data_IF_249259894460
#
_entry.id   IF_249259894460
#
_cell.length_a   1.000
_cell.length_b   1.000
_cell.length_c   1.000
_cell.angle_alpha   90.00
_cell.angle_beta   90.00
_cell.angle_gamma   90.00
#
_symmetry.space_group_name_H-M   'P 1'
#
loop_
_entity.id
_entity.type
_entity.pdbx_description
1 polymer ?
#
# COMPACT_ATOMS: atom_id res chain seq x y z
N UNK A 1 -23.71 -1.58 12.08
CA UNK A 1 -23.85 -1.20 10.91
C UNK A 1 -25.31 -0.19 10.88
N UNK A 2 -24.51 0.66 10.26
CA UNK A 2 -25.61 2.03 9.66
C UNK A 2 -25.54 2.43 8.65
N UNK A 3 -26.65 2.31 7.88
CA UNK A 3 -26.92 2.50 6.20
C UNK A 3 -28.21 3.42 6.26
N UNK A 4 -27.92 4.60 5.70
CA UNK A 4 -29.20 5.63 5.37
C UNK A 4 -29.16 5.78 3.96
N UNK A 5 -30.32 6.64 3.44
CA UNK A 5 -30.03 7.20 1.96
C UNK A 5 -31.82 6.96 1.13
N UNK A 6 -31.54 7.32 0.31
CA UNK A 6 -32.96 7.23 -0.71
C UNK A 6 -32.69 6.43 -2.09
N UNK A 7 -33.27 5.77 -3.01
CA UNK A 7 -33.37 5.02 -3.99
C UNK A 7 -34.24 5.52 -4.66
N UNK A 8 -34.36 5.76 -6.41
CA UNK A 8 -35.44 5.52 -7.36
C UNK A 8 -35.49 7.26 -8.21
N UNK A 9 -35.97 7.15 -8.89
CA UNK A 9 -37.27 6.22 -9.54
C UNK A 9 -36.43 5.34 -9.83
N UNK A 10 -37.08 3.90 -10.02
CA UNK A 10 -36.56 2.62 -10.53
C UNK A 10 -36.75 2.52 -12.29
N UNK A 11 -35.90 2.39 -13.06
CA UNK A 11 -36.42 2.47 -14.08
C UNK A 11 -36.65 0.80 -14.93
N UNK A 12 -37.73 0.92 -15.60
CA UNK A 12 -38.09 -0.45 -15.43
C UNK A 12 -37.60 -1.36 -16.92
N UNK A 13 -36.46 -0.46 -17.66
CA UNK A 13 -35.57 -1.45 -18.29
C UNK A 13 -34.63 -1.65 -17.82
N UNK A 14 -34.11 -0.98 -17.28
CA UNK A 14 -32.27 -1.62 -16.09
C UNK A 14 -32.57 -1.10 -15.10
N UNK A 15 -32.78 -1.61 -13.64
CA UNK A 15 -32.64 -1.84 -12.43
C UNK A 15 -31.26 -1.11 -11.49
N UNK A 16 -30.26 -1.79 -12.73
CA UNK A 16 -28.68 -0.90 -12.18
C UNK A 16 -28.86 0.75 -12.21
N UNK A 17 -29.37 1.36 -13.02
CA UNK A 17 -29.58 2.56 -12.96
C UNK A 17 -30.36 3.25 -12.42
N UNK A 18 -30.95 3.04 -11.60
CA UNK A 18 -31.85 3.82 -10.19
C UNK A 18 -30.46 4.40 -9.62
N UNK A 19 -31.18 5.79 -9.47
CA UNK A 19 -30.31 6.61 -8.57
C UNK A 19 -30.32 6.59 -7.34
N UNK A 20 -29.77 6.79 -6.82
CA UNK A 20 -29.47 6.56 -5.17
C UNK A 20 -28.30 7.83 -4.41
N UNK A 21 -28.75 8.52 -2.96
CA UNK A 21 -27.58 8.87 -2.44
C UNK A 21 -27.98 7.81 -1.02
N UNK A 22 -26.61 7.54 -0.80
CA UNK A 22 -26.43 6.67 0.79
C UNK A 22 -25.61 7.14 1.35
N UNK A 23 -25.49 6.89 2.77
CA UNK A 23 -24.80 6.94 3.52
C UNK A 23 -24.36 5.52 4.38
N UNK A 24 -23.05 5.12 4.73
CA UNK A 24 -22.66 3.81 4.97
C UNK A 24 -21.25 3.56 6.28
N UNK A 25 -21.96 3.60 7.42
CA UNK A 25 -21.10 3.67 8.62
C UNK A 25 -20.66 2.18 8.88
N UNK A 26 -19.80 1.82 8.89
CA UNK A 26 -19.69 -0.31 9.29
C UNK A 26 -18.90 0.71 10.84
N UNK A 27 -18.44 0.66 11.75
CA UNK A 27 -17.41 0.66 12.95
C UNK A 27 -16.94 -0.30 12.92
N UNK A 28 -16.89 -1.51 12.72
CA UNK A 28 -15.83 -2.54 12.72
C UNK A 28 -17.01 -3.73 11.61
N UNK A 29 -15.82 -4.79 10.83
CA UNK A 29 -15.98 -5.55 9.93
C UNK A 29 -14.59 -6.09 10.38
N UNK A 30 -14.68 -7.42 10.58
CA UNK A 30 -13.64 -8.41 10.54
C UNK A 30 -13.49 -8.72 8.87
N UNK A 31 -12.51 -8.82 8.73
CA UNK A 31 -12.28 -9.17 7.57
C UNK A 31 -11.60 -10.99 6.59
N UNK A 32 -11.15 -11.05 8.23
CA UNK A 32 -11.35 -12.64 7.94
C UNK A 32 -12.55 -13.11 8.06
N UNK A 33 -13.27 -12.84 9.31
CA UNK A 33 -14.49 -13.41 9.47
C UNK A 33 -15.94 -13.31 8.61
N UNK A 34 -15.88 -12.06 7.60
CA UNK A 34 -16.67 -11.57 7.06
C UNK A 34 -17.06 -12.34 5.64
N UNK A 35 -15.74 -13.00 5.26
CA UNK A 35 -15.68 -13.80 3.72
C UNK A 35 -15.02 -12.67 2.95
N UNK A 36 -15.03 -11.37 3.07
CA UNK A 36 -14.01 -10.82 2.09
C UNK A 36 -13.01 -11.27 1.43
N UNK A 37 -12.15 -11.64 2.52
CA UNK A 37 -10.93 -12.44 2.07
C UNK A 37 -10.94 -13.86 2.05
N UNK A 38 -10.45 -14.63 1.04
CA UNK A 38 -10.29 -15.55 1.27
C UNK A 38 -9.67 -16.36 2.35
N UNK A 39 -10.09 -17.66 2.79
CA UNK A 39 -9.19 -17.84 4.10
C UNK A 39 -7.78 -18.43 3.82
N UNK A 40 -7.40 -18.83 2.75
CA UNK A 40 -6.41 -19.19 2.97
C UNK A 40 -5.50 -17.61 2.11
N UNK A 41 -5.98 -16.90 1.83
CA UNK A 41 -4.86 -15.55 1.29
C UNK A 41 -4.25 -14.98 2.42
N UNK A 42 -4.13 -15.27 3.45
CA UNK A 42 -3.44 -14.96 4.83
C UNK A 42 -4.16 -13.45 5.53
N UNK A 43 -4.98 -13.07 4.71
CA UNK A 43 -5.49 -11.62 4.88
C UNK A 43 -6.21 -11.27 6.12
N UNK A 44 -6.21 -10.34 6.78
CA UNK A 44 -6.89 -9.92 8.21
C UNK A 44 -6.77 -8.87 8.98
N UNK A 45 -7.60 -8.58 9.38
CA UNK A 45 -7.71 -7.27 10.38
C UNK A 45 -9.36 -6.78 10.70
N UNK A 46 -9.28 -5.35 10.86
CA UNK A 46 -10.28 -4.87 11.54
C UNK A 46 -10.69 -3.75 10.50
N UNK A 47 -11.92 -3.14 9.68
CA UNK A 47 -11.95 -2.21 9.12
C UNK A 47 -13.10 -1.62 10.07
N UNK A 48 -12.83 -0.37 10.13
CA UNK A 48 -13.83 0.63 9.54
C UNK A 48 -14.00 1.50 8.88
N UNK A 49 -15.41 1.72 8.37
CA UNK A 49 -15.59 2.65 7.61
C UNK A 49 -16.74 3.70 7.53
N UNK A 50 -16.56 5.04 7.04
CA UNK A 50 -17.33 6.16 6.89
C UNK A 50 -16.92 6.34 5.23
N UNK A 51 -18.42 6.70 4.30
CA UNK A 51 -18.89 6.84 3.68
C UNK A 51 -20.09 6.90 2.96
N UNK A 52 -20.48 7.61 1.91
CA UNK A 52 -21.28 8.06 1.16
C UNK A 52 -21.01 7.67 -0.14
N UNK A 53 -21.96 6.92 -1.29
CA UNK A 53 -22.03 6.79 -2.40
C UNK A 53 -23.51 7.38 -2.97
N UNK A 54 -23.29 8.44 -4.06
CA UNK A 54 -24.39 8.92 -5.03
C UNK A 54 -24.52 8.11 -6.58
N UNK A 55 -25.84 7.86 -6.80
CA UNK A 55 -25.56 7.80 -8.14
C UNK A 55 -26.85 8.52 -8.45
N UNK A 56 -26.48 8.86 -10.08
CA UNK A 56 -27.12 9.68 -11.00
C UNK A 56 -28.14 8.60 -11.51
N UNK A 57 -27.45 7.29 -12.13
CA UNK A 57 -28.07 5.55 -12.89
C UNK A 57 -27.21 5.51 -13.94
N UNK A 58 -26.38 6.44 -14.37
CA UNK A 58 -25.36 6.55 -14.78
C UNK A 58 -23.75 6.26 -14.81
N UNK A 59 -23.64 7.06 -13.44
CA UNK A 59 -22.17 7.09 -12.75
C UNK A 59 -22.43 7.30 -11.11
N UNK A 60 -21.82 5.89 -10.68
CA UNK A 60 -21.72 6.08 -9.19
C UNK A 60 -20.72 6.68 -8.22
N UNK A 61 -20.93 8.03 -7.67
CA UNK A 61 -19.44 8.96 -7.11
C UNK A 61 -19.57 8.48 -5.43
N UNK A 62 -18.14 8.25 -5.07
CA UNK A 62 -17.81 7.57 -3.98
C UNK A 62 -17.28 8.31 -3.09
N UNK A 63 -17.32 8.48 -1.75
CA UNK A 63 -16.39 9.28 -0.88
C UNK A 63 -16.80 8.66 0.27
N UNK A 64 -14.94 8.62 0.63
CA UNK A 64 -15.35 7.89 2.17
C UNK A 64 -13.87 8.07 3.07
N UNK A 65 -13.65 7.13 4.16
CA UNK A 65 -12.53 7.01 4.99
C UNK A 65 -12.44 5.37 5.52
N UNK A 66 -11.45 4.76 5.15
CA UNK A 66 -11.29 3.49 6.30
C UNK A 66 -10.02 3.52 6.63
N UNK A 67 -10.48 2.91 8.03
CA UNK A 67 -9.32 2.72 9.14
C UNK A 67 -9.49 1.28 9.20
N UNK A 68 -8.37 0.84 9.27
CA UNK A 68 -7.80 -0.81 9.23
C UNK A 68 -6.77 -0.85 10.50
N UNK A 69 -7.22 -1.46 11.27
CA UNK A 69 -6.26 -2.29 12.27
C UNK A 69 -6.15 -3.28 12.67
N UNK A 70 -4.76 -3.91 12.90
CA UNK A 70 -4.34 -4.86 13.32
C UNK A 70 -4.46 -6.08 11.92
N UNK A 71 -4.02 -5.00 10.66
CA UNK A 71 -4.06 -5.27 9.09
C UNK A 71 -2.43 -6.36 9.41
N UNK A 72 -3.16 -7.66 8.14
CA UNK A 72 -2.23 -8.68 8.14
C UNK A 72 -2.63 -8.55 6.85
N UNK A 73 -1.80 -8.78 5.64
CA UNK A 73 -1.53 -8.62 4.45
C UNK A 73 -1.47 -9.69 3.38
N UNK A 74 -0.32 -11.45 4.45
CA UNK A 74 0.89 -12.34 3.77
C UNK A 74 0.21 -12.93 4.79
N UNK A 75 0.52 -14.32 4.56
CA UNK A 75 -0.01 -15.51 5.09
C UNK A 75 1.47 -15.58 6.26
N UNK A 76 2.39 -15.52 6.05
CA UNK A 76 3.48 -15.58 7.53
C UNK A 76 3.57 -13.91 7.97
N UNK A 77 2.86 -13.25 7.37
CA UNK A 77 2.74 -11.94 8.13
C UNK A 77 2.02 -11.76 9.39
N UNK A 78 2.34 -11.16 10.55
CA UNK A 78 1.83 -10.53 12.16
C UNK A 78 0.63 -9.21 11.95
N UNK A 79 0.03 -9.09 12.55
CA UNK A 79 -0.68 -8.21 12.75
C UNK A 79 0.44 -6.56 12.35
N UNK A 80 -0.25 -5.67 11.62
CA UNK A 80 0.24 -4.20 11.81
C UNK A 80 0.14 -3.68 13.51
N UNK A 81 1.02 -2.85 13.24
CA UNK A 81 1.63 -1.84 14.66
C UNK A 81 0.90 -0.90 15.15
N UNK A 82 0.18 0.02 13.69
CA UNK A 82 -0.27 0.99 13.43
C UNK A 82 -1.47 0.84 12.60
N UNK A 83 -2.86 2.05 12.80
CA UNK A 83 -4.10 1.83 11.69
C UNK A 83 -3.58 2.03 10.77
N UNK A 84 -4.18 1.69 9.82
CA UNK A 84 -3.68 2.05 7.88
C UNK A 84 -5.11 2.78 7.84
N UNK A 85 -5.10 4.43 7.57
CA UNK A 85 -6.18 4.85 7.25
C UNK A 85 -5.78 5.37 5.84
N UNK A 86 -7.36 5.44 4.94
CA UNK A 86 -7.29 5.47 3.78
C UNK A 86 -8.34 6.72 3.45
N UNK A 87 -8.36 7.72 2.80
CA UNK A 87 -8.92 8.70 2.40
C UNK A 87 -9.33 8.84 0.96
N UNK A 88 -10.58 8.59 1.10
CA UNK A 88 -10.89 8.03 -1.05
C UNK A 88 -12.14 8.69 -1.59
N UNK A 89 -11.77 9.38 -2.59
CA UNK A 89 -12.91 9.66 -3.81
C UNK A 89 -12.55 9.28 -5.00
N UNK A 90 -13.65 7.80 -5.55
CA UNK A 90 -13.99 7.54 -6.69
C UNK A 90 -14.97 7.76 -7.75
N UNK A 91 -15.31 8.29 -8.50
CA UNK A 91 -16.32 8.04 -9.81
C UNK A 91 -16.47 6.38 -10.31
N UNK A 92 -17.37 6.08 -10.72
CA UNK A 92 -17.72 4.60 -11.35
C UNK A 92 -18.62 4.61 -12.64
N UNK A 93 -18.92 4.22 -13.65
CA UNK A 93 -19.33 4.32 -15.09
C UNK A 93 -20.40 2.71 -14.82
N UNK A 94 -21.73 3.04 -14.36
CA UNK A 94 -22.04 1.74 -14.47
C UNK A 94 -21.89 0.91 -16.18
N UNK A 95 -21.90 1.70 -17.12
CA UNK A 95 -22.47 0.72 -18.16
C UNK A 95 -21.17 0.41 -18.94
N UNK A 96 -19.97 0.76 -18.39
CA UNK A 96 -18.66 0.88 -18.74
C UNK A 96 -17.76 -0.52 -17.73
N UNK A 97 -18.69 -0.53 -16.36
CA UNK A 97 -18.26 -1.27 -15.19
C UNK A 97 -16.69 -0.44 -15.11
N UNK A 98 -16.47 0.30 -15.48
CA UNK A 98 -15.38 1.06 -14.36
C UNK A 98 -14.71 2.38 -14.11
N UNK A 99 -13.83 2.74 -13.69
CA UNK A 99 -13.98 3.78 -12.92
C UNK A 99 -12.66 4.46 -12.72
N UNK A 100 -12.18 5.72 -12.22
CA UNK A 100 -11.58 6.59 -11.84
C UNK A 100 -11.41 6.93 -10.18
N UNK A 101 -10.22 6.68 -9.80
CA UNK A 101 -9.77 6.80 -8.03
C UNK A 101 -9.35 8.18 -8.64
N UNK A 102 -10.13 9.52 -8.13
CA UNK A 102 -10.08 10.81 -8.46
C UNK A 102 -8.93 10.62 -7.58
N UNK A 103 -9.07 10.51 -6.23
CA UNK A 103 -8.43 11.13 -4.99
C UNK A 103 -8.16 10.09 -4.29
N UNK A 104 -6.77 9.43 -4.00
CA UNK A 104 -7.10 8.29 -2.21
C UNK A 104 -5.78 8.70 -1.97
N UNK A 105 -5.65 8.79 -0.46
CA UNK A 105 -4.78 8.96 0.16
C UNK A 105 -4.54 8.25 1.14
N UNK A 106 -3.20 7.44 1.13
CA UNK A 106 -2.97 6.24 2.49
C UNK A 106 -1.83 7.36 3.88
N UNK A 107 -2.30 6.77 4.71
CA UNK A 107 -1.74 7.50 5.93
C UNK A 107 -1.76 6.28 6.96
N UNK A 108 -0.01 6.34 7.36
CA UNK A 108 0.05 5.62 8.22
C UNK A 108 0.77 6.36 9.25
N UNK A 109 0.29 6.92 10.52
CA UNK A 109 0.73 8.04 10.87
C UNK A 109 0.50 9.28 10.62
N UNK A 110 1.75 10.19 10.78
CA UNK A 110 2.53 10.85 9.43
C UNK A 110 2.44 10.58 8.25
N UNK A 111 3.14 9.65 7.80
CA UNK A 111 3.55 9.02 6.61
C UNK A 111 2.26 9.11 5.46
N UNK A 112 2.41 9.82 4.67
CA UNK A 112 1.31 10.03 3.75
C UNK A 112 1.64 9.64 2.08
N UNK A 113 0.81 8.49 1.59
CA UNK A 113 1.07 8.49 0.08
C UNK A 113 -0.78 8.45 -0.40
N UNK A 114 -0.24 8.77 -2.04
CA UNK A 114 -1.37 9.22 -3.19
C UNK A 114 -1.63 7.79 -3.74
N UNK A 115 -2.26 7.14 -3.75
CA UNK A 115 -2.60 6.04 -4.98
C UNK A 115 -3.74 6.82 -5.92
N UNK A 116 -3.78 7.23 -6.99
CA UNK A 116 -4.66 7.34 -7.98
C UNK A 116 -4.81 6.65 -9.47
N UNK A 117 -5.66 6.76 -10.38
CA UNK A 117 -5.71 5.89 -11.52
C UNK A 117 -7.16 5.15 -11.91
N UNK A 118 -7.60 4.57 -12.90
CA UNK A 118 -8.53 4.01 -13.70
C UNK A 118 -8.54 2.55 -14.03
N UNK A 119 -9.62 1.68 -13.50
CA UNK A 119 -9.85 0.61 -13.27
C UNK A 119 -11.27 0.36 -14.14
N UNK A 120 -10.68 -1.14 -14.99
CA UNK A 120 -12.35 -1.75 -15.39
C UNK A 120 -12.34 -3.27 -15.27
N UNK A 121 -13.71 -3.52 -14.85
CA UNK A 121 -14.54 -5.21 -14.41
C UNK A 121 -14.91 -5.44 -15.43
N UNK A 122 -15.03 -5.11 -16.75
CA UNK A 122 -15.92 -5.91 -17.76
C UNK A 122 -15.05 -6.77 -18.27
N UNK A 123 -13.77 -7.23 -17.99
CA UNK A 123 -12.62 -8.28 -18.59
C UNK A 123 -12.70 -9.34 -17.71
N UNK A 124 -12.14 -10.22 -18.44
CA UNK A 124 -11.71 -12.29 -17.96
C UNK A 124 -10.87 -11.42 -16.05
N UNK A 125 -10.53 -10.53 -16.69
CA UNK A 125 -9.42 -10.09 -15.68
C UNK A 125 -9.30 -8.50 -14.99
N UNK A 126 -9.95 -7.99 -14.15
CA UNK A 126 -9.84 -6.93 -14.15
C UNK A 126 -8.14 -6.34 -14.81
N UNK A 127 -8.56 -4.85 -14.86
CA UNK A 127 -7.81 -4.31 -15.57
C UNK A 127 -7.29 -2.69 -15.11
N UNK A 128 -6.23 -2.70 -14.57
CA UNK A 128 -5.73 -1.22 -13.65
C UNK A 128 -4.76 -0.12 -14.52
N UNK A 129 -4.58 0.76 -14.16
CA UNK A 129 -3.65 1.44 -14.64
C UNK A 129 -4.00 2.68 -12.97
N UNK A 130 -2.83 2.42 -12.27
CA UNK A 130 -2.62 2.78 -11.23
C UNK A 130 -1.52 3.55 -11.19
N UNK A 131 -0.77 4.64 -9.98
CA UNK A 131 -0.12 5.25 -9.70
C UNK A 131 0.13 5.80 -8.20
N UNK A 132 1.02 5.22 -7.84
CA UNK A 132 1.31 5.35 -6.14
C UNK A 132 2.55 6.41 -6.15
N UNK A 133 2.34 7.80 -5.23
CA UNK A 133 2.84 8.30 -5.41
C UNK A 133 3.54 8.86 -3.48
N UNK A 134 4.83 9.09 -2.84
CA UNK A 134 4.95 9.34 -1.52
C UNK A 134 6.12 9.89 -1.62
N UNK A 135 6.60 11.29 -0.84
CA UNK A 135 7.43 11.85 -0.62
C UNK A 135 8.17 11.96 0.77
N UNK A 136 9.37 11.86 0.74
CA UNK A 136 9.78 11.88 2.42
C UNK A 136 9.09 11.56 3.79
N UNK A 137 8.03 10.35 3.40
CA UNK A 137 7.46 9.51 4.28
C UNK A 137 8.05 8.66 5.42
N UNK A 138 8.13 9.21 6.54
CA UNK A 138 9.23 8.99 7.80
C UNK A 138 9.36 6.77 7.77
N UNK A 139 9.97 6.70 7.53
CA UNK A 139 10.56 5.23 7.82
C UNK A 139 9.80 4.21 9.44
N UNK A 140 10.04 5.53 10.46
CA UNK A 140 9.62 4.74 11.64
C UNK A 140 8.64 4.55 11.33
N UNK A 141 7.05 5.66 10.80
CA UNK A 141 5.90 5.24 10.56
C UNK A 141 5.83 3.78 9.43
N UNK A 142 6.41 3.62 9.09
CA UNK A 142 6.62 2.84 7.65
C UNK A 142 6.91 1.04 8.49
N UNK A 143 7.71 1.50 9.52
CA UNK A 143 8.23 -0.22 9.96
C UNK A 143 7.16 -0.51 11.06
N UNK A 144 6.01 0.30 11.46
CA UNK A 144 4.80 -0.18 12.03
C UNK A 144 3.71 -1.59 11.54
N UNK A 145 4.10 -1.23 9.84
CA UNK A 145 3.41 -2.01 8.88
C UNK A 145 3.98 -3.39 8.10
N UNK A 146 5.59 -3.29 8.43
CA UNK A 146 6.29 -3.84 7.74
C UNK A 146 6.24 -5.38 8.25
N UNK A 147 5.63 -5.72 9.66
CA UNK A 147 5.44 -6.96 9.78
C UNK A 147 3.67 -7.76 9.02
N UNK A 148 2.70 -7.11 8.96
CA UNK A 148 1.78 -7.10 8.14
C UNK A 148 2.18 -8.03 6.39
N UNK A 149 3.21 -7.33 6.12
CA UNK A 149 3.20 -7.57 4.69
C UNK A 149 4.51 -9.01 4.73
N UNK A 150 4.92 -9.32 5.99
CA UNK A 150 5.54 -10.75 6.40
C UNK A 150 6.98 -10.13 5.78
N UNK A 151 7.51 -8.32 6.00
CA UNK A 151 8.84 -8.05 5.95
C UNK A 151 9.41 -8.50 7.64
N UNK A 152 10.83 -8.55 7.97
CA UNK A 152 11.44 -9.30 8.84
C UNK A 152 12.47 -8.28 8.95
N UNK A 153 12.88 -7.67 9.59
CA UNK A 153 13.99 -6.84 10.28
C UNK A 153 14.74 -7.44 10.53
N UNK A 154 16.21 -7.14 10.22
CA UNK A 154 17.01 -8.30 11.03
C UNK A 154 16.92 -8.52 12.71
N UNK A 155 17.08 -9.37 13.19
CA UNK A 155 17.27 -9.89 14.61
C UNK A 155 17.98 -8.57 15.64
N UNK A 156 16.86 -7.88 16.66
CA UNK A 156 16.68 -7.01 17.70
C UNK A 156 17.27 -5.57 16.64
N UNK A 157 16.96 -5.40 15.13
CA UNK A 157 17.17 -3.72 14.60
C UNK A 157 16.11 -3.09 14.65
N UNK A 158 16.10 -1.76 15.21
CA UNK A 158 14.79 -1.16 14.63
C UNK A 158 15.69 0.04 14.08
N UNK A 159 14.34 0.61 12.98
CA UNK A 159 14.79 1.97 12.16
C UNK A 159 14.18 2.81 13.28
N UNK A 160 15.50 3.79 13.15
CA UNK A 160 15.58 4.85 14.48
C UNK A 160 15.12 5.95 13.52
N UNK A 161 15.44 6.49 12.42
CA UNK A 161 15.07 7.22 11.41
C UNK A 161 15.23 7.03 9.93
N UNK A 162 15.21 8.02 8.94
CA UNK A 162 15.08 8.54 7.55
C UNK A 162 13.70 8.25 6.54
N UNK A 163 13.92 8.19 5.57
CA UNK A 163 12.60 8.44 4.87
C UNK A 163 12.48 7.55 3.37
N UNK A 164 10.93 7.22 3.04
CA UNK A 164 11.26 6.52 1.96
C UNK A 164 10.68 7.67 0.91
N UNK A 165 10.61 7.58 -0.23
CA UNK A 165 9.88 7.96 -1.03
C UNK A 165 9.76 7.26 -2.66
N UNK A 166 7.81 7.04 -3.23
CA UNK A 166 8.08 6.38 -4.55
C UNK A 166 7.34 6.97 -5.21
N UNK A 167 7.53 6.30 -6.53
CA UNK A 167 6.62 6.44 -7.72
C UNK A 167 6.68 5.64 -8.05
N UNK A 168 5.64 4.77 -8.61
CA UNK A 168 5.41 3.53 -9.30
C UNK A 168 3.82 3.62 -9.69
N UNK A 169 3.92 2.95 -11.17
CA UNK A 169 2.79 2.65 -11.99
C UNK A 169 2.71 1.36 -11.97
N UNK A 170 1.31 1.10 -11.63
CA UNK A 170 0.86 -0.40 -12.01
C UNK A 170 0.06 -0.30 -13.12
N UNK A 171 0.17 -1.27 -14.31
CA UNK A 171 -0.81 -1.68 -15.53
C UNK A 171 -0.62 -2.76 -15.59
N UNK A 172 -1.91 -2.78 -16.88
CA UNK A 172 -2.54 -4.17 -17.21
C UNK A 172 -3.75 -4.71 -16.45
N UNK A 173 -3.67 -5.89 -16.82
CA UNK A 173 -4.30 -7.00 -15.99
C UNK A 173 -3.89 -7.51 -14.81
N UNK A 174 -4.78 -7.68 -13.91
CA UNK A 174 -3.78 -7.97 -12.75
C UNK A 174 -3.41 -9.46 -12.42
N UNK A 175 -3.58 -10.21 -13.25
CA UNK A 175 -3.37 -11.26 -13.11
C UNK A 175 -1.63 -11.15 -14.31
N UNK A 176 -1.71 -9.99 -14.65
CA UNK A 176 -0.46 -10.00 -15.99
C UNK A 176 0.08 -8.40 -15.53
N UNK A 177 0.13 -7.75 -14.52
CA UNK A 177 0.13 -6.68 -14.25
C UNK A 177 1.64 -6.17 -14.06
N UNK A 178 1.75 -4.96 -15.46
CA UNK A 178 3.41 -4.56 -15.45
C UNK A 178 3.53 -3.56 -14.05
N UNK A 179 4.59 -3.42 -13.01
CA UNK A 179 5.14 -2.42 -12.18
C UNK A 179 6.26 -1.93 -12.62
N UNK A 180 6.24 -0.75 -12.32
CA UNK A 180 7.31 0.10 -12.88
C UNK A 180 7.64 1.98 -11.91
N UNK A 181 8.56 1.53 -11.71
CA UNK A 181 9.17 3.06 -11.03
C UNK A 181 10.15 2.90 -9.85
N UNK A 182 9.90 3.85 -9.19
CA UNK A 182 11.21 4.46 -8.40
C UNK A 182 10.91 3.96 -6.47
N UNK A 183 11.66 3.84 -6.28
CA UNK A 183 12.02 3.34 -4.71
C UNK A 183 13.03 4.10 -4.05
N UNK A 184 12.70 5.43 -3.13
CA UNK A 184 14.17 6.00 -2.70
C UNK A 184 14.15 5.98 -1.02
N UNK A 185 15.25 5.33 -0.60
CA UNK A 185 15.26 5.58 0.93
C UNK A 185 16.48 6.48 1.23
N UNK A 186 16.29 7.40 2.30
CA UNK A 186 17.27 8.62 2.37
C UNK A 186 17.46 8.45 4.26
N UNK A 187 18.85 8.52 3.97
CA UNK A 187 19.19 8.96 5.68
C UNK A 187 18.33 8.14 6.75
N UNK A 188 18.55 6.48 6.16
CA UNK A 188 18.09 5.78 7.07
C UNK A 188 19.03 5.32 7.89
N UNK A 189 18.63 5.24 9.13
CA UNK A 189 19.49 4.78 10.14
C UNK A 189 18.68 3.42 10.91
N UNK A 190 19.79 1.98 11.24
CA UNK A 190 19.27 1.08 11.75
C UNK A 190 20.11 1.07 13.13
N UNK A 191 19.34 1.22 14.52
CA UNK A 191 19.92 1.05 16.11
C UNK A 191 19.81 -0.67 16.11
N UNK A 192 20.53 -1.15 16.66
CA UNK A 192 21.45 -2.47 17.02
C UNK A 192 21.61 -3.19 15.92
N UNK A 193 21.95 -2.45 14.95
CA UNK A 193 22.49 -3.10 13.43
C UNK A 193 23.92 -2.81 12.46
N UNK A 194 24.46 -3.63 12.80
CA UNK A 194 25.63 -3.14 12.20
C UNK A 194 26.25 -4.69 11.30
N UNK A 195 26.24 -3.79 9.96
CA UNK A 195 26.73 -4.75 8.93
C UNK A 195 28.13 -4.50 9.00
N UNK A 196 29.05 -3.79 9.66
CA UNK A 196 30.37 -4.32 9.80
C UNK A 196 31.06 -5.23 10.68
N UNK A 197 30.18 -5.42 11.81
CA UNK A 197 30.38 -6.45 12.87
C UNK A 197 29.57 -8.00 11.89
N UNK A 198 28.79 -8.18 11.22
CA UNK A 198 28.55 -9.28 10.26
C UNK A 198 29.64 -9.93 9.43
N UNK A 199 30.13 -8.37 8.84
CA UNK A 199 30.77 -8.60 7.73
C UNK A 199 32.29 -9.17 8.21
N UNK A 200 32.12 -9.04 9.82
CA UNK A 200 33.60 -9.69 10.11
C UNK A 200 34.71 -10.49 10.29
N UNK A 201 33.94 -12.06 9.58
CA UNK A 201 34.64 -13.27 8.86
C UNK A 201 35.24 -12.85 7.65
N UNK A 202 34.56 -11.82 6.63
CA UNK A 202 35.20 -11.08 5.00
C UNK A 202 36.07 -10.07 5.50
N UNK A 203 36.08 -9.72 6.54
CA UNK A 203 36.59 -8.11 7.23
C UNK A 203 38.41 -9.07 7.56
N UNK A 204 38.29 -9.81 8.15
CA UNK A 204 39.19 -10.72 8.79
C UNK A 204 40.08 -11.33 7.46
N UNK A 205 39.95 -11.64 6.19
CA UNK A 205 40.29 -11.84 5.39
C UNK A 205 40.28 -10.88 4.11
N UNK A 206 40.33 -9.51 4.62
CA UNK A 206 40.21 -8.05 3.49
C UNK A 206 40.74 -7.04 4.69
N UNK A 207 41.28 -6.91 5.68
CA UNK A 207 42.39 -5.70 6.80
C UNK A 207 41.20 -4.62 6.73
N UNK A 208 40.02 -4.60 6.28
CA UNK A 208 39.08 -3.65 6.39
C UNK A 208 38.39 -3.41 7.78
N UNK A 209 38.73 -2.79 8.76
CA UNK A 209 38.01 -2.10 10.16
C UNK A 209 36.07 -2.20 9.46
N UNK A 210 35.54 -2.65 10.43
CA UNK A 210 34.03 -1.81 10.25
C UNK A 210 33.89 -1.04 11.79
N UNK A 211 32.64 -0.39 10.94
CA UNK A 211 32.00 1.03 11.50
C UNK A 211 30.98 0.60 12.40
N UNK A 212 30.53 0.39 13.79
CA UNK A 212 30.14 -0.08 14.73
C UNK A 212 28.16 0.24 14.37
N UNK A 213 28.07 1.37 13.16
CA UNK A 213 26.44 1.46 12.75
C UNK A 213 26.61 2.00 11.47
N UNK A 214 25.54 1.06 10.95
CA UNK A 214 25.22 1.51 9.28
C UNK A 214 24.30 2.59 8.74
N UNK A 215 24.97 3.77 8.56
CA UNK A 215 23.47 4.73 7.84
C UNK A 215 23.50 4.50 6.56
N UNK A 216 22.90 4.54 5.74
CA UNK A 216 22.40 4.89 4.68
C UNK A 216 21.93 5.96 4.21
N UNK A 217 22.75 6.48 2.99
CA UNK A 217 22.63 7.99 2.96
C UNK A 217 21.30 8.23 2.00
N UNK A 218 21.56 7.75 0.80
CA UNK A 218 20.65 7.26 -0.22
C UNK A 218 20.60 5.43 -1.46
N UNK A 219 19.62 5.01 -0.62
CA UNK A 219 19.34 3.59 -1.75
C UNK A 219 18.30 4.34 -2.61
N UNK A 220 18.54 4.15 -3.73
CA UNK A 220 17.46 4.24 -4.77
C UNK A 220 17.42 2.95 -5.68
N UNK A 221 16.02 2.72 -5.75
CA UNK A 221 16.12 1.26 -7.08
C UNK A 221 14.87 1.76 -8.06
N UNK A 222 14.99 1.83 -8.99
CA UNK A 222 14.36 1.26 -10.50
C UNK A 222 13.90 0.11 -10.27
N UNK A 223 12.45 -0.28 -10.31
CA UNK A 223 12.15 -1.39 -10.51
C UNK A 223 11.13 -1.88 -11.63
N UNK A 224 11.07 -3.10 -11.79
CA UNK A 224 10.56 -3.47 -13.56
C UNK A 224 9.70 -4.77 -12.86
N UNK A 225 8.60 -4.90 -12.83
CA UNK A 225 7.92 -6.16 -12.21
C UNK A 225 7.28 -6.96 -12.83
N UNK A 226 6.71 -8.08 -13.67
CA UNK A 226 5.69 -8.77 -14.00
C UNK A 226 5.72 -10.02 -14.17
N UNK A 227 4.76 -10.82 -13.76
CA UNK A 227 4.49 -12.11 -13.32
C UNK A 227 4.93 -12.64 -13.94
N UNK A 228 4.85 -12.64 -15.27
CA UNK A 228 5.41 -13.58 -16.30
C UNK A 228 6.89 -13.35 -16.73
N UNK A 229 7.71 -12.39 -15.93
CA UNK A 229 8.88 -12.03 -16.47
C UNK A 229 9.55 -12.22 -15.05
N UNK A 230 11.37 -12.07 -14.77
CA UNK A 230 11.66 -11.50 -13.95
C UNK A 230 11.85 -10.23 -13.32
N UNK A 231 11.77 -10.19 -12.01
CA UNK A 231 11.92 -8.75 -11.31
C UNK A 231 13.41 -8.08 -11.60
N UNK A 232 13.33 -7.44 -12.41
CA UNK A 232 14.64 -6.53 -12.83
C UNK A 232 14.67 -5.31 -11.49
N UNK A 233 15.41 -5.18 -11.15
CA UNK A 233 15.68 -4.11 -10.33
C UNK A 233 17.08 -3.32 -10.38
N UNK A 234 17.15 -2.35 -10.50
CA UNK A 234 18.57 -1.48 -10.57
C UNK A 234 18.77 -0.11 -9.68
N UNK A 235 19.94 -0.82 -9.05
CA UNK A 235 19.98 -0.25 -7.68
C UNK A 235 21.30 0.74 -7.56
N UNK A 236 21.08 1.99 -7.45
CA UNK A 236 21.93 3.12 -6.94
C UNK A 236 21.85 3.30 -5.44
N UNK A 237 23.15 3.18 -4.83
CA UNK A 237 23.85 3.35 -3.35
C UNK A 237 24.55 4.45 -3.06
N UNK A 238 24.73 5.11 -2.76
CA UNK A 238 25.80 5.77 -1.92
C UNK A 238 25.75 5.71 -0.10
N UNK A 239 27.07 5.45 0.30
CA UNK A 239 27.34 4.93 1.77
C UNK A 239 28.41 5.95 1.82
N UNK A 240 28.01 6.70 3.08
CA UNK A 240 28.78 8.08 3.72
C UNK A 240 29.49 7.34 5.65
N UNK A 241 30.79 6.63 5.33
CA UNK A 241 31.50 6.31 6.94
C UNK A 241 31.54 7.74 7.62
N UNK A 242 30.71 7.12 8.88
CA UNK A 242 30.91 8.81 9.74
C UNK A 242 32.30 8.50 10.30
N UNK A 243 33.13 9.49 9.94
CA UNK A 243 34.90 9.35 9.96
C UNK A 243 34.37 10.81 11.35
N UNK A 244 34.66 10.38 12.43
CA UNK A 244 35.28 11.17 13.48
C UNK A 244 34.24 11.95 14.11
#
# INVERSE_FOLDING_TARGET
MKLQGKAGPIPQANVIETPFDLSLAIARLDLAGSGFAQPSSGIAGIVALDGSAASNGHSVDIKGKLTADNLKLAKGGSPAKRAVQIDLALSHDLAKQGGTLERSTIHIGAAQASLNGTYRLNEESPVISMKLTGSKMALTELAAILPALDVVLPAGSNIERGTLSVDVTSLGAVDRLLTTGTIAVDDARLNNFDLGSKMKTLQQLSGIQGEPRTTIQTLSASIAASPEGPLSATSAWSLRRSGT
#
